data_IF_175656770678
#
_entry.id   IF_175656770678
#
_cell.length_a   1.000
_cell.length_b   1.000
_cell.length_c   1.000
_cell.angle_alpha   90.00
_cell.angle_beta   90.00
_cell.angle_gamma   90.00
#
_symmetry.space_group_name_H-M   'P 1'
#
loop_
_entity.id
_entity.type
_entity.pdbx_description
1 polymer ?
#
# COMPACT_ATOMS: atom_id res chain seq x y z
N UNK A 1 -0.71 3.40 -11.16
CA UNK A 1 0.83 3.67 -10.78
C UNK A 1 1.44 4.56 -11.69
N UNK A 2 1.74 4.67 -13.47
CA UNK A 2 1.51 5.43 -14.09
C UNK A 2 1.23 7.28 -13.43
N UNK A 3 -0.04 7.50 -13.09
CA UNK A 3 -0.48 8.24 -13.31
C UNK A 3 -0.08 8.95 -11.26
N UNK A 4 0.17 8.15 -10.79
CA UNK A 4 0.69 8.44 -9.43
C UNK A 4 1.89 8.57 -9.59
N UNK A 5 3.16 8.80 -11.12
CA UNK A 5 4.45 8.92 -10.70
C UNK A 5 4.55 10.47 -11.56
N UNK A 6 3.29 10.20 -12.75
CA UNK A 6 3.52 11.24 -13.57
C UNK A 6 3.04 12.82 -12.58
N UNK A 7 2.21 12.36 -11.10
CA UNK A 7 1.73 13.75 -10.14
C UNK A 7 2.99 13.75 -9.03
N UNK A 8 3.97 12.76 -8.96
CA UNK A 8 4.98 13.07 -7.51
C UNK A 8 4.24 12.25 -6.68
N UNK A 9 3.26 11.66 -6.42
CA UNK A 9 2.36 11.03 -5.68
C UNK A 9 3.31 10.12 -4.43
N UNK A 10 3.46 10.20 -3.62
CA UNK A 10 4.10 9.18 -2.30
C UNK A 10 3.03 8.88 -2.06
N UNK A 11 3.36 7.02 -2.26
CA UNK A 11 2.38 5.76 -2.02
C UNK A 11 3.48 4.93 -1.39
N UNK A 12 2.63 3.93 -0.97
CA UNK A 12 3.46 2.69 -0.61
C UNK A 12 2.89 1.49 -0.92
N UNK A 13 3.17 0.46 -1.62
CA UNK A 13 2.27 -0.68 -1.76
C UNK A 13 2.48 -1.52 -0.32
N UNK A 14 1.79 -1.96 0.00
CA UNK A 14 1.59 -2.84 1.51
C UNK A 14 0.54 -4.52 1.05
N UNK A 15 0.41 -5.03 2.08
CA UNK A 15 -0.60 -5.86 1.95
C UNK A 15 -0.43 -7.06 1.48
N UNK A 16 -1.52 -8.00 0.85
CA UNK A 16 -1.23 -9.27 0.12
C UNK A 16 -0.24 -9.30 -1.22
N UNK A 17 0.07 -8.04 -1.99
CA UNK A 17 0.61 -7.89 -3.15
C UNK A 17 2.45 -7.60 -2.46
N UNK A 18 2.40 -7.42 -1.41
CA UNK A 18 3.89 -6.99 -0.70
C UNK A 18 4.16 -8.63 0.19
N UNK A 19 3.39 -9.24 0.38
CA UNK A 19 3.85 -10.53 0.87
C UNK A 19 4.33 -10.96 -0.44
N UNK A 20 3.58 -11.00 -1.38
CA UNK A 20 4.07 -11.82 -2.97
C UNK A 20 5.37 -11.10 -3.19
N UNK A 21 6.38 -9.79 -2.86
CA UNK A 21 7.09 -9.54 -3.80
C UNK A 21 8.11 -9.67 -2.92
N UNK A 22 7.84 -9.88 -1.45
CA UNK A 22 9.30 -10.46 -0.53
C UNK A 22 8.97 -11.81 -0.24
N UNK A 23 8.58 -12.79 -0.45
CA UNK A 23 8.13 -14.14 -0.14
C UNK A 23 7.67 -14.78 -0.95
N UNK A 24 6.38 -15.09 -1.53
CA UNK A 24 5.99 -16.28 -2.27
C UNK A 24 4.39 -15.31 -2.99
N UNK A 25 4.05 -15.55 -4.49
CA UNK A 25 2.65 -15.46 -4.61
C UNK A 25 1.35 -15.97 -3.38
N UNK A 26 0.30 -15.31 -3.36
CA UNK A 26 -0.40 -15.64 -2.24
C UNK A 26 -1.93 -14.68 -2.77
N UNK A 27 -2.58 -15.49 -2.99
CA UNK A 27 -4.19 -14.68 -3.31
C UNK A 27 -4.40 -13.92 -2.71
N UNK A 28 -5.38 -12.58 -3.05
CA UNK A 28 -5.61 -11.15 -2.72
C UNK A 28 -6.62 -11.04 -3.41
N UNK A 29 -7.26 -10.04 -2.51
CA UNK A 29 -9.03 -9.74 -3.38
C UNK A 29 -8.44 -7.91 -3.69
N UNK A 30 -7.53 -7.76 -3.33
CA UNK A 30 -7.27 -6.64 -3.69
C UNK A 30 -5.59 -5.80 -3.80
N UNK A 31 -5.45 -4.60 -4.23
CA UNK A 31 -4.39 -4.12 -3.39
C UNK A 31 -4.12 -2.94 -2.89
N UNK A 32 -3.64 -2.86 -1.66
CA UNK A 32 -3.72 -2.31 -0.64
C UNK A 32 -2.32 -0.79 -0.78
N UNK A 33 -3.02 0.21 -0.99
CA UNK A 33 -1.57 1.35 -0.84
C UNK A 33 -1.59 2.42 0.15
N UNK A 34 -0.71 2.38 0.87
CA UNK A 34 -0.99 3.41 2.00
C UNK A 34 0.08 4.88 1.34
N UNK A 35 -0.87 6.40 1.22
CA UNK A 35 -0.42 7.67 1.04
C UNK A 35 -0.31 8.22 1.68
N UNK A 36 1.23 8.87 1.83
CA UNK A 36 1.47 10.20 2.54
C UNK A 36 0.75 11.16 2.74
N UNK A 37 0.64 11.70 4.29
CA UNK A 37 -0.46 12.64 4.54
C UNK A 37 -0.72 13.92 4.48
N UNK A 38 0.48 14.41 3.95
CA UNK A 38 0.43 15.73 3.50
C UNK A 38 -0.93 16.32 2.45
N UNK A 39 -1.71 17.21 3.37
CA UNK A 39 -2.55 17.63 2.10
C UNK A 39 -1.78 17.75 0.62
N UNK A 40 -0.88 18.46 0.36
CA UNK A 40 -0.17 18.42 -0.80
C UNK A 40 -0.02 17.23 -1.39
N UNK A 41 0.31 15.55 -0.97
CA UNK A 41 0.61 15.19 -1.43
C UNK A 41 -1.00 14.39 -1.42
N UNK A 42 -2.03 14.42 -0.84
CA UNK A 42 -3.65 14.15 -1.04
C UNK A 42 -4.14 14.38 -2.18
N UNK A 43 -3.61 16.22 -2.24
CA UNK A 43 -4.32 16.45 -3.68
C UNK A 43 -3.48 16.25 -4.97
N UNK A 44 -1.91 16.07 -4.75
CA UNK A 44 -1.62 15.40 -5.89
C UNK A 44 -2.13 13.89 -6.45
N UNK A 45 -2.74 12.69 -5.04
CA UNK A 45 -3.34 11.60 -5.70
C UNK A 45 -4.43 11.39 -5.61
N UNK A 46 -5.76 12.69 -5.66
CA UNK A 46 -7.00 12.86 -6.06
C UNK A 46 -7.03 13.19 -8.06
N UNK A 47 -5.68 14.42 -8.17
CA UNK A 47 -5.63 14.76 -9.55
C UNK A 47 -4.88 13.28 -10.12
N UNK A 48 -4.51 12.79 -9.74
CA UNK A 48 -4.41 11.59 -10.85
C UNK A 48 -5.30 10.51 -10.33
N UNK A 49 -5.94 10.11 -9.59
CA UNK A 49 -7.20 9.31 -9.36
C UNK A 49 -7.88 9.83 -11.06
N UNK A 50 -8.37 11.56 -10.26
CA UNK A 50 -9.15 11.56 -11.45
C UNK A 50 -8.79 11.41 -12.99
N UNK A 51 -7.34 12.04 -13.24
CA UNK A 51 -6.45 11.70 -14.33
C UNK A 51 -7.11 9.78 -15.20
N UNK A 52 -6.61 9.53 -14.23
CA UNK A 52 -7.06 7.81 -14.32
C UNK A 52 -8.00 7.03 -14.36
N UNK A 53 -9.31 8.15 -14.22
CA UNK A 53 -10.69 8.11 -14.20
C UNK A 53 -11.57 7.40 -13.42
N UNK A 54 -10.82 7.48 -11.94
CA UNK A 54 -11.79 7.07 -11.18
C UNK A 54 -13.21 7.90 -11.13
N UNK A 55 -14.03 7.42 -9.89
CA UNK A 55 -15.55 8.15 -9.77
C UNK A 55 -15.20 9.05 -9.00
N UNK A 56 -15.81 10.92 -9.07
CA UNK A 56 -15.91 11.77 -8.85
C UNK A 56 -15.90 11.92 -6.89
N UNK A 57 -16.35 10.61 -6.50
CA UNK A 57 -16.78 10.55 -4.87
C UNK A 57 -15.38 9.86 -4.45
N UNK A 58 -14.53 9.05 -5.08
CA UNK A 58 -13.56 8.64 -4.72
C UNK A 58 -12.44 9.72 -5.14
N UNK A 59 -12.32 10.62 -6.07
CA UNK A 59 -11.75 11.75 -6.28
C UNK A 59 -11.68 12.54 -4.77
N UNK A 60 -13.03 13.08 -4.42
CA UNK A 60 -13.16 14.10 -3.62
C UNK A 60 -12.68 13.17 -2.07
N UNK A 61 -12.81 11.96 -1.84
CA UNK A 61 -12.83 11.38 -0.76
C UNK A 61 -10.97 11.23 -0.51
N UNK A 62 -10.38 10.87 -1.38
CA UNK A 62 -8.64 10.56 -1.67
C UNK A 62 -8.61 12.33 -1.20
N UNK A 63 -9.17 13.63 -1.55
CA UNK A 63 -8.12 14.67 -1.25
C UNK A 63 -8.62 14.96 0.19
N UNK A 64 -9.15 14.46 1.01
CA UNK A 64 -9.86 15.15 2.27
C UNK A 64 -9.71 13.72 3.46
N UNK A 65 -8.88 12.74 2.72
CA UNK A 65 -8.96 11.39 3.69
C UNK A 65 -7.98 11.64 4.99
N UNK A 66 -8.90 11.09 6.28
CA UNK A 66 -8.41 11.16 7.78
C UNK A 66 -7.35 9.69 7.77
N UNK A 67 -6.60 9.74 9.03
CA UNK A 67 -5.73 8.60 9.14
C UNK A 67 -6.00 7.70 9.34
N UNK A 68 -7.49 7.47 10.09
CA UNK A 68 -8.59 6.25 10.10
C UNK A 68 -9.38 6.05 9.21
N UNK A 69 -9.86 6.69 7.63
CA UNK A 69 -10.26 6.66 6.42
C UNK A 69 -9.64 5.54 5.53
N UNK A 70 -10.15 4.93 4.67
CA UNK A 70 -10.51 3.94 4.03
C UNK A 70 -11.12 4.19 2.62
N UNK A 71 -10.30 4.42 1.63
CA UNK A 71 -10.99 4.56 0.11
C UNK A 71 -11.03 3.75 -0.42
N UNK A 72 -11.89 3.07 -1.24
CA UNK A 72 -11.70 2.02 -2.32
C UNK A 72 -12.26 2.08 -3.73
N UNK A 73 -11.41 1.97 -4.50
CA UNK A 73 -11.96 2.06 -5.77
C UNK A 73 -11.75 0.64 -6.87
N UNK A 74 -13.09 0.10 -7.21
CA UNK A 74 -13.23 -0.88 -8.12
C UNK A 74 -14.08 -2.40 -7.38
N UNK A 75 -13.85 -2.91 -7.70
CA UNK A 75 -14.31 -4.51 -7.31
C UNK A 75 -13.67 -6.12 -6.75
N UNK A 76 -13.39 -6.56 -5.87
CA UNK A 76 -12.66 -7.81 -6.51
C UNK A 76 -12.95 -8.40 -7.17
N UNK A 77 -11.82 -9.05 -8.29
CA UNK A 77 -10.46 -9.13 -7.25
C UNK A 77 -9.55 -8.03 -7.50
N UNK A 78 -10.43 -7.04 -8.33
CA UNK A 78 -10.14 -5.77 -9.09
C UNK A 78 -9.65 -4.80 -8.54
N UNK A 79 -9.83 -4.66 -7.04
CA UNK A 79 -10.28 -3.69 -6.16
C UNK A 79 -8.94 -2.75 -5.61
N UNK A 80 -8.51 -1.18 -5.43
CA UNK A 80 -7.58 -1.15 -4.72
C UNK A 80 -8.59 -0.27 -4.09
N UNK A 81 -7.16 -0.36 -2.81
CA UNK A 81 -7.52 0.25 -1.17
C UNK A 81 -6.59 1.40 -0.78
N UNK A 82 -7.14 2.41 -0.54
CA UNK A 82 -6.41 3.53 0.46
C UNK A 82 -6.33 3.70 1.29
N UNK A 83 -5.10 3.91 1.86
CA UNK A 83 -5.17 3.91 2.94
C UNK A 83 -4.33 5.31 3.54
N UNK A 84 -3.87 5.50 4.64
CA UNK A 84 -3.59 6.58 5.52
C UNK A 84 -2.54 6.36 5.81
N UNK A 85 -2.50 5.27 6.97
CA UNK A 85 -1.68 4.50 8.28
C UNK A 85 -2.35 2.30 8.24
N UNK A 86 -1.10 2.25 8.82
CA UNK A 86 -1.30 0.74 8.86
C UNK A 86 -1.23 0.48 10.30
N UNK A 87 -1.31 -0.72 11.08
CA UNK A 87 -1.02 -1.08 11.92
C UNK A 87 0.21 -1.63 12.45
N UNK A 88 0.98 -1.03 13.51
CA UNK A 88 2.24 -1.78 14.36
C UNK A 88 3.19 -0.77 13.18
N UNK A 89 3.09 0.02 12.12
CA UNK A 89 4.35 0.70 11.98
C UNK A 89 3.49 2.52 11.75
N UNK A 90 4.72 3.30 12.23
CA UNK A 90 4.57 4.24 11.85
C UNK A 90 4.88 5.19 10.59
N UNK A 91 3.97 5.84 9.80
CA UNK A 91 3.97 6.47 8.39
C UNK A 91 5.66 6.81 8.19
N UNK A 92 5.77 7.77 9.04
CA UNK A 92 7.49 8.00 8.41
C UNK A 92 8.73 6.90 8.45
N UNK A 93 8.53 6.48 9.67
CA UNK A 93 9.39 5.34 9.17
C UNK A 93 9.32 4.25 7.94
N UNK A 94 7.68 3.80 7.61
CA UNK A 94 6.85 3.40 6.74
C UNK A 94 7.92 3.77 5.52
N UNK A 95 7.93 4.73 5.36
CA UNK A 95 7.89 5.89 4.41
C UNK A 95 9.95 5.56 3.72
N UNK A 96 10.19 6.22 4.79
CA UNK A 96 11.75 6.77 5.14
C UNK A 96 12.30 5.12 4.63
N UNK A 97 11.91 3.54 5.18
CA UNK A 97 12.49 2.66 4.75
C UNK A 97 12.28 1.46 3.66
N UNK A 98 11.29 2.44 3.16
CA UNK A 98 10.61 1.92 1.84
C UNK A 98 11.44 1.27 0.90
N UNK A 99 11.18 0.04 -0.07
CA UNK A 99 12.03 -0.43 -0.68
C UNK A 99 11.83 -0.14 -2.21
N UNK A 100 12.46 0.43 -2.91
CA UNK A 100 12.16 0.77 -4.28
C UNK A 100 12.42 -0.43 -5.54
N UNK A 101 11.89 -0.65 -6.10
CA UNK A 101 11.75 -1.54 -7.38
C UNK A 101 11.59 -0.79 -8.66
N UNK A 102 11.55 -1.84 -9.52
CA UNK A 102 11.14 -1.31 -11.29
C UNK A 102 10.22 -2.77 -11.43
N UNK A 103 9.31 -2.76 -12.15
CA UNK A 103 8.54 -3.39 -12.43
C UNK A 103 8.17 -2.79 -14.04
N UNK A 104 8.60 -3.65 -15.16
CA UNK A 104 7.79 -2.76 -16.33
C UNK A 104 8.23 -0.93 -16.58
N UNK A 105 9.27 -0.52 -16.11
CA UNK A 105 9.89 0.45 -16.38
C UNK A 105 9.15 1.36 -15.21
N UNK A 106 8.34 1.20 -14.47
CA UNK A 106 7.26 1.72 -13.41
C UNK A 106 8.35 1.67 -12.41
N UNK A 107 8.89 2.83 -11.50
CA UNK A 107 9.48 3.17 -10.50
C UNK A 107 8.04 2.66 -9.26
N UNK A 108 8.03 1.32 -8.60
CA UNK A 108 7.28 0.87 -7.13
C UNK A 108 7.94 0.90 -6.00
N UNK A 109 6.85 1.57 -5.28
CA UNK A 109 7.89 1.58 -3.69
C UNK A 109 6.85 0.38 -2.78
N UNK A 110 7.63 -0.17 -2.37
CA UNK A 110 7.36 -1.65 -1.67
C UNK A 110 7.13 -1.11 0.45
N UNK A 111 6.58 -1.60 0.92
CA UNK A 111 6.73 -1.56 2.43
C UNK A 111 8.11 -2.53 2.57
N UNK A 112 8.76 -2.34 3.68
CA UNK A 112 10.21 -3.36 3.53
C UNK A 112 9.42 -4.51 4.43
N UNK A 113 10.70 -5.45 4.30
CA UNK A 113 9.94 -6.83 5.28
C UNK A 113 10.23 -6.62 6.53
N UNK A 114 10.82 -5.34 7.04
CA UNK A 114 10.89 -5.69 8.59
C UNK A 114 9.56 -5.12 8.80
N UNK A 115 9.07 -3.90 8.36
CA UNK A 115 8.01 -3.69 8.48
C UNK A 115 6.63 -4.52 8.38
N UNK A 116 6.65 -5.28 7.13
CA UNK A 116 5.72 -5.79 6.55
C UNK A 116 5.00 -7.04 7.45
N UNK A 117 6.52 -7.50 8.10
CA UNK A 117 6.33 -8.15 9.24
C UNK A 117 5.55 -8.11 10.59
N UNK A 118 5.90 -6.58 10.99
CA UNK A 118 5.39 -6.25 12.36
C UNK A 118 3.89 -5.67 11.86
N UNK A 119 3.35 -5.33 10.36
CA UNK A 119 3.14 -5.15 10.79
C UNK A 119 1.49 -6.08 10.07
N UNK A 120 1.90 -7.53 10.43
CA UNK A 120 1.03 -8.38 9.82
C UNK A 120 0.92 -8.80 11.37
N UNK A 121 1.59 -8.83 12.23
CA UNK A 121 1.68 -9.56 13.84
C UNK A 121 0.43 -8.57 14.68
N UNK A 122 0.79 -7.24 14.34
CA UNK A 122 0.24 -6.08 14.63
C UNK A 122 -1.32 -6.22 14.21
N UNK A 123 -1.62 -6.24 12.98
CA UNK A 123 -3.11 -6.71 12.61
C UNK A 123 -3.54 -7.60 12.84
N UNK A 124 -2.89 -8.83 13.26
CA UNK A 124 -3.74 -9.81 13.99
C UNK A 124 -4.88 -10.84 13.43
N UNK A 125 -4.97 -10.17 12.15
CA UNK A 125 -6.14 -11.57 11.29
C UNK A 125 -5.85 -13.00 10.91
N UNK A 126 -6.34 -14.03 11.23
CA UNK A 126 -5.47 -15.43 10.60
C UNK A 126 -4.46 -15.25 9.61
N UNK A 127 -5.08 -14.89 8.51
CA UNK A 127 -4.36 -15.00 7.41
C UNK A 127 -2.69 -14.21 7.24
N UNK A 128 -2.61 -13.02 8.19
CA UNK A 128 -1.98 -11.81 8.64
C UNK A 128 -0.90 -12.62 9.21
N UNK A 129 -1.31 -13.58 10.21
CA UNK A 129 -0.36 -14.35 11.09
C UNK A 129 0.39 -15.64 10.61
N UNK A 130 -0.43 -16.16 9.57
CA UNK A 130 0.26 -17.44 8.40
C UNK A 130 1.16 -15.82 7.78
N UNK A 131 0.85 -15.01 7.00
CA UNK A 131 2.38 -14.19 6.26
C UNK A 131 2.75 -14.30 7.29
N UNK A 132 3.05 -13.59 8.26
CA UNK A 132 3.97 -13.61 9.26
C UNK A 132 4.81 -13.95 9.56
N UNK A 133 4.40 -15.47 9.80
CA UNK A 133 5.00 -16.87 10.58
C UNK A 133 5.97 -17.06 9.09
N UNK A 134 5.42 -17.40 7.98
CA UNK A 134 6.17 -17.78 6.70
C UNK A 134 7.13 -16.89 6.30
N UNK A 135 7.13 -15.31 6.24
CA UNK A 135 8.10 -14.29 6.40
C UNK A 135 9.06 -14.90 7.34
N UNK A 136 8.95 -14.93 8.38
CA UNK A 136 10.17 -15.22 9.28
C UNK A 136 10.75 -16.44 9.53
N UNK A 137 10.13 -17.54 9.01
CA UNK A 137 10.78 -18.49 8.37
C UNK A 137 11.31 -18.78 7.10
N UNK A 138 11.46 -17.78 6.11
CA UNK A 138 12.14 -17.46 4.64
C UNK A 138 13.04 -16.95 4.93
N UNK A 139 12.88 -15.83 6.44
CA UNK A 139 14.30 -15.15 6.76
C UNK A 139 15.77 -15.81 7.21
N UNK A 140 14.85 -16.53 7.90
CA UNK A 140 15.68 -17.76 8.84
C UNK A 140 16.57 -19.09 7.93
N UNK A 141 15.77 -19.17 7.05
CA UNK A 141 16.82 -19.78 5.95
C UNK A 141 18.02 -19.52 4.47
N UNK A 142 17.99 -17.89 4.40
CA UNK A 142 18.95 -17.02 4.04
C UNK A 142 20.19 -16.90 4.79
#
# INVERSE_FOLDING_TARGET
MEEFDRDAVEWLLVGGYAVAFHGRPRATNDIDLVLEGSPVNLARAATALARFGAPANVVAAAAVMKESDVVFLGQPPLRIDLLRTIDGVDSKALFADAVVTELDGLRLRVISFDHLVANKRAAGRPQDLLDAEFLEKLRARR
#
